data_IF_267087776444
#
_entry.id   IF_267087776444
#
_cell.length_a   1.000
_cell.length_b   1.000
_cell.length_c   1.000
_cell.angle_alpha   90.00
_cell.angle_beta   90.00
_cell.angle_gamma   90.00
#
_symmetry.space_group_name_H-M   'P 1'
#
loop_
_entity.id
_entity.type
_entity.pdbx_description
1 polymer ?
#
# COMPACT_ATOMS: atom_id res chain seq x y z
N UNK A 1 -36.17 37.86 -6.57
CA UNK A 1 -36.83 39.09 -5.67
C UNK A 1 -37.23 40.09 -6.34
N UNK A 2 -36.51 40.83 -6.10
CA UNK A 2 -36.11 42.47 -6.74
C UNK A 2 -37.06 42.40 -8.00
N UNK A 3 -37.33 41.65 -8.65
CA UNK A 3 -37.82 41.73 -10.44
C UNK A 3 -39.33 41.54 -10.33
N UNK A 4 -39.68 40.57 -9.13
CA UNK A 4 -41.00 39.97 -8.65
C UNK A 4 -41.84 41.11 -7.89
N UNK A 5 -41.26 42.15 -7.66
CA UNK A 5 -42.29 43.09 -6.60
C UNK A 5 -42.46 44.73 -7.47
N UNK A 6 -41.91 44.49 -8.61
CA UNK A 6 -41.54 45.14 -9.96
C UNK A 6 -43.22 44.83 -10.47
N UNK A 7 -43.48 43.55 -10.34
CA UNK A 7 -44.75 42.92 -11.15
C UNK A 7 -45.84 42.63 -10.74
N UNK A 8 -45.98 43.45 -9.14
CA UNK A 8 -47.55 44.05 -8.66
C UNK A 8 -47.80 42.66 -7.85
N UNK A 9 -46.89 41.56 -7.39
CA UNK A 9 -47.36 40.56 -6.50
C UNK A 9 -46.86 40.51 -4.95
N UNK A 10 -47.89 41.00 -4.18
CA UNK A 10 -48.22 41.02 -3.06
C UNK A 10 -47.13 39.53 -2.20
N UNK A 11 -46.56 39.50 -2.14
CA UNK A 11 -45.83 38.44 -0.90
C UNK A 11 -46.43 38.23 0.38
N UNK A 12 -47.21 37.17 0.15
CA UNK A 12 -47.77 36.37 1.97
C UNK A 12 -46.62 35.95 2.26
N UNK A 13 -46.45 35.49 3.31
CA UNK A 13 -44.99 34.79 4.24
C UNK A 13 -45.61 33.30 4.09
N UNK A 14 -46.98 33.34 3.82
CA UNK A 14 -47.55 31.84 4.07
C UNK A 14 -46.72 31.00 2.54
N UNK A 15 -46.98 31.67 1.11
CA UNK A 15 -46.38 31.27 -0.12
C UNK A 15 -45.07 30.81 0.10
N UNK A 16 -44.19 32.22 0.44
CA UNK A 16 -42.84 31.96 0.73
C UNK A 16 -42.21 30.95 1.16
N UNK A 17 -43.32 30.25 2.65
CA UNK A 17 -42.95 29.13 3.24
C UNK A 17 -43.12 27.85 2.20
N UNK A 18 -44.38 27.79 1.78
CA UNK A 18 -44.94 26.45 0.90
C UNK A 18 -43.63 26.35 0.03
N UNK A 19 -43.08 27.86 -1.29
CA UNK A 19 -41.95 27.50 -2.23
C UNK A 19 -40.44 27.16 -1.53
N UNK A 20 -40.41 27.58 -0.56
CA UNK A 20 -39.10 27.01 0.24
C UNK A 20 -39.54 25.82 1.24
N UNK A 21 -40.85 24.65 1.12
CA UNK A 21 -40.62 23.77 1.77
C UNK A 21 -39.99 22.70 1.28
N UNK A 22 -39.86 22.58 -0.33
CA UNK A 22 -39.23 21.47 -0.37
C UNK A 22 -38.19 21.75 -0.50
N UNK A 23 -37.21 22.77 -0.49
CA UNK A 23 -35.57 23.13 0.03
C UNK A 23 -35.24 22.45 1.25
N UNK A 24 -35.90 23.15 1.72
CA UNK A 24 -35.92 22.67 3.40
C UNK A 24 -35.79 21.56 3.74
N UNK A 25 -36.64 20.41 3.37
CA UNK A 25 -36.94 19.10 3.39
C UNK A 25 -35.55 18.11 2.49
N UNK A 26 -35.05 18.91 1.57
CA UNK A 26 -33.85 18.38 0.79
C UNK A 26 -32.78 18.51 1.16
N UNK A 27 -32.19 19.66 2.37
CA UNK A 27 -31.70 20.24 2.74
C UNK A 27 -31.57 19.18 4.03
N UNK A 28 -32.51 19.08 4.71
CA UNK A 28 -32.72 18.15 5.98
C UNK A 28 -32.11 16.89 5.59
N UNK A 29 -32.35 16.07 4.42
CA UNK A 29 -32.25 14.56 4.01
C UNK A 29 -30.55 14.57 3.55
N UNK A 30 -29.73 15.36 3.26
CA UNK A 30 -28.38 15.76 2.94
C UNK A 30 -27.86 15.64 4.35
N UNK A 31 -28.27 15.90 5.75
CA UNK A 31 -27.71 15.99 7.04
C UNK A 31 -28.05 14.78 7.21
N UNK A 32 -28.60 13.32 6.62
CA UNK A 32 -28.72 12.24 7.59
C UNK A 32 -27.30 11.67 7.57
N UNK A 33 -27.31 10.74 8.14
CA UNK A 33 -26.52 10.15 8.30
C UNK A 33 -26.23 8.84 7.21
N UNK A 34 -24.97 8.39 6.71
CA UNK A 34 -25.05 7.42 5.94
C UNK A 34 -26.02 5.74 6.68
N UNK A 35 -26.79 5.33 6.15
CA UNK A 35 -27.11 3.79 6.77
C UNK A 35 -26.11 3.09 7.18
N UNK A 36 -25.08 2.60 6.36
CA UNK A 36 -23.88 1.96 6.98
C UNK A 36 -22.95 2.27 7.48
N UNK A 37 -23.08 3.92 7.40
CA UNK A 37 -21.21 4.36 8.20
C UNK A 37 -21.65 5.63 8.70
N UNK A 38 -21.84 5.45 10.10
CA UNK A 38 -22.43 6.34 10.67
C UNK A 38 -21.53 7.56 11.14
N UNK A 39 -20.06 7.91 10.93
CA UNK A 39 -19.51 8.26 10.81
C UNK A 39 -19.54 9.55 9.41
N UNK A 40 -20.16 9.63 8.76
CA UNK A 40 -20.29 11.00 7.54
C UNK A 40 -21.36 10.50 6.91
N UNK A 41 -21.66 11.58 6.51
CA UNK A 41 -22.66 12.32 6.21
C UNK A 41 -23.02 11.90 4.50
N UNK A 42 -24.43 11.98 4.46
CA UNK A 42 -24.59 11.55 2.89
C UNK A 42 -24.10 11.86 1.31
N UNK A 43 -24.32 13.32 2.03
CA UNK A 43 -23.70 14.32 0.94
C UNK A 43 -21.72 14.40 0.85
N UNK A 44 -21.41 14.26 1.88
CA UNK A 44 -19.87 13.83 1.80
C UNK A 44 -19.72 12.90 1.13
N UNK A 45 -20.12 11.55 0.93
CA UNK A 45 -19.86 10.78 0.36
C UNK A 45 -20.13 10.81 -1.22
N UNK A 46 -21.61 11.51 -1.72
CA UNK A 46 -21.85 11.35 -2.73
C UNK A 46 -21.14 12.66 -3.69
N UNK A 47 -21.31 13.61 -3.22
CA UNK A 47 -20.84 14.97 -4.02
C UNK A 47 -19.18 15.38 -4.00
N UNK A 48 -19.11 15.55 -2.58
CA UNK A 48 -17.60 15.73 -2.27
C UNK A 48 -16.64 14.83 -2.47
N UNK A 49 -16.71 13.28 -2.35
CA UNK A 49 -15.90 12.31 -2.96
C UNK A 49 -15.95 12.34 -4.63
N UNK A 50 -16.80 12.44 -4.81
CA UNK A 50 -17.19 12.56 -6.31
C UNK A 50 -16.01 13.81 -7.36
N UNK A 51 -16.12 14.96 -6.59
CA UNK A 51 -15.60 16.09 -6.49
C UNK A 51 -13.96 15.99 -6.46
N UNK A 52 -13.62 15.08 -5.19
CA UNK A 52 -12.06 15.07 -5.12
C UNK A 52 -11.56 13.66 -5.88
N UNK A 53 -12.58 12.84 -5.97
CA UNK A 53 -11.88 11.50 -6.78
C UNK A 53 -11.61 12.57 -8.55
N UNK A 54 -12.07 12.76 -9.10
CA UNK A 54 -12.21 13.77 -10.16
C UNK A 54 -11.19 14.24 -10.05
N UNK A 55 -10.85 15.40 -9.11
CA UNK A 55 -9.47 16.41 -9.30
C UNK A 55 -8.19 15.44 -8.99
N UNK A 56 -8.02 14.22 -8.16
CA UNK A 56 -7.08 13.01 -8.04
C UNK A 56 -6.69 13.10 -9.21
N UNK A 57 -5.10 13.16 -9.15
CA UNK A 57 -4.47 12.94 -10.70
C UNK A 57 -4.06 11.45 -10.38
N UNK A 58 -4.78 10.72 -11.78
CA UNK A 58 -5.54 9.10 -11.97
C UNK A 58 -4.10 8.75 -13.01
N UNK A 59 -2.73 9.41 -13.58
CA UNK A 59 -1.81 8.99 -14.03
C UNK A 59 -0.64 9.79 -13.51
N UNK A 60 0.35 8.95 -12.91
CA UNK A 60 1.43 9.30 -12.34
C UNK A 60 2.85 9.11 -13.46
N UNK A 61 3.36 9.85 -13.98
CA UNK A 61 4.35 9.84 -15.42
C UNK A 61 5.41 10.41 -14.72
N UNK A 62 6.39 9.86 -15.03
CA UNK A 62 7.45 9.95 -14.64
C UNK A 62 8.31 10.85 -16.00
N UNK A 63 8.17 11.74 -16.53
CA UNK A 63 9.33 12.28 -17.19
C UNK A 63 10.89 12.43 -16.72
N UNK A 64 11.57 11.51 -16.77
CA UNK A 64 12.75 11.91 -16.69
C UNK A 64 13.72 12.80 -17.65
N UNK A 65 13.67 14.29 -17.16
CA UNK A 65 14.55 14.60 -17.87
C UNK A 65 14.76 15.80 -19.25
N UNK A 66 12.89 16.46 -19.16
CA UNK A 66 12.85 17.67 -20.30
C UNK A 66 12.89 18.59 -19.55
N UNK A 67 13.34 19.99 -20.12
CA UNK A 67 13.25 21.35 -19.43
C UNK A 67 11.93 21.96 -18.92
N UNK A 68 12.14 21.96 -16.98
CA UNK A 68 11.24 22.74 -16.30
C UNK A 68 11.50 23.97 -15.97
N UNK A 69 10.94 25.21 -15.89
CA UNK A 69 11.40 26.43 -15.31
C UNK A 69 11.23 26.45 -14.27
N UNK A 70 11.39 27.68 -13.51
CA UNK A 70 12.42 27.42 -12.25
C UNK A 70 11.30 27.30 -11.27
N UNK A 71 10.01 28.36 -11.52
CA UNK A 71 8.46 27.95 -11.33
C UNK A 71 8.00 26.60 -10.20
N UNK A 72 8.11 25.66 -11.24
CA UNK A 72 7.82 24.42 -11.57
C UNK A 72 8.94 23.49 -10.35
N UNK A 73 9.82 23.80 -10.63
CA UNK A 73 11.35 23.34 -9.92
C UNK A 73 10.67 23.50 -8.48
N UNK A 74 10.72 24.86 -7.30
CA UNK A 74 9.89 24.76 -6.44
C UNK A 74 8.36 24.23 -5.73
N UNK A 75 7.96 23.67 -6.83
CA UNK A 75 6.77 22.43 -6.44
C UNK A 75 6.73 21.22 -6.36
N UNK A 76 7.92 21.06 -7.97
CA UNK A 76 8.33 19.71 -8.59
C UNK A 76 9.15 18.76 -7.35
N UNK A 77 9.88 19.43 -6.23
CA UNK A 77 10.86 18.90 -5.21
C UNK A 77 9.66 18.74 -3.68
N UNK A 78 8.58 18.33 -4.05
CA UNK A 78 8.04 17.34 -3.45
C UNK A 78 8.69 15.96 -3.19
N UNK A 79 9.34 16.12 -2.02
CA UNK A 79 10.07 14.59 -1.63
C UNK A 79 9.15 13.39 -1.90
N UNK A 80 9.75 12.57 -2.35
CA UNK A 80 9.38 11.36 -2.67
C UNK A 80 7.89 10.81 -1.72
N UNK A 81 9.24 11.08 -0.66
CA UNK A 81 8.43 10.25 0.81
C UNK A 81 7.61 11.51 0.78
N UNK A 82 7.22 12.47 1.25
CA UNK A 82 6.23 13.53 1.49
C UNK A 82 4.91 13.13 0.05
N UNK A 83 5.30 12.64 -1.14
CA UNK A 83 4.00 11.73 -2.22
C UNK A 83 3.63 10.92 -1.67
N UNK A 84 4.55 10.20 -0.80
CA UNK A 84 3.65 8.78 -0.19
C UNK A 84 3.67 9.11 1.12
N UNK A 85 3.45 10.20 1.95
CA UNK A 85 3.19 10.29 3.07
C UNK A 85 4.20 9.89 4.10
N UNK A 86 5.15 9.20 3.52
CA UNK A 86 6.16 9.26 4.49
C UNK A 86 7.11 10.92 4.94
N UNK A 87 6.76 10.64 7.02
CA UNK A 87 7.47 11.41 7.62
C UNK A 87 9.13 11.28 8.07
N UNK A 88 9.11 10.03 7.82
CA UNK A 88 10.50 9.72 8.14
C UNK A 88 10.46 8.24 8.66
N UNK A 89 11.75 7.83 8.58
CA UNK A 89 12.20 6.65 8.72
C UNK A 89 13.02 6.28 10.23
N UNK A 90 12.77 5.74 11.34
CA UNK A 90 12.81 5.58 12.28
C UNK A 90 13.43 4.22 13.04
N UNK A 91 14.14 3.49 13.50
CA UNK A 91 14.32 1.80 13.61
C UNK A 91 13.74 1.32 12.89
N UNK A 92 14.00 1.33 12.04
CA UNK A 92 13.75 0.24 10.57
C UNK A 92 11.65 0.56 10.62
N UNK A 93 11.35 1.56 10.59
CA UNK A 93 9.77 2.10 10.62
C UNK A 93 9.40 3.07 10.18
N UNK A 94 8.77 2.89 9.32
CA UNK A 94 7.62 4.25 8.36
C UNK A 94 7.05 5.03 9.26
N UNK A 95 7.73 6.30 9.50
CA UNK A 95 6.73 7.12 10.32
C UNK A 95 6.14 7.88 9.07
N UNK A 96 4.58 8.09 9.17
CA UNK A 96 3.63 8.09 8.30
C UNK A 96 3.41 9.73 8.49
N UNK A 97 2.92 10.63 7.97
CA UNK A 97 2.56 12.12 7.91
C UNK A 97 0.73 11.95 8.71
N UNK A 98 0.65 11.00 8.74
CA UNK A 98 -0.80 10.89 9.11
C UNK A 98 -0.74 10.51 10.99
N UNK A 99 0.71 10.64 11.48
CA UNK A 99 1.02 9.90 12.64
C UNK A 99 0.56 8.30 12.76
N UNK A 100 1.08 7.64 12.42
CA UNK A 100 1.28 6.00 12.05
C UNK A 100 2.65 5.63 12.35
N UNK A 101 2.86 4.89 12.59
CA UNK A 101 4.34 3.66 12.36
C UNK A 101 3.77 2.50 11.70
N UNK A 102 4.44 2.45 10.84
CA UNK A 102 4.16 1.54 9.65
C UNK A 102 5.26 0.31 9.73
N UNK A 103 5.26 -0.93 10.24
CA UNK A 103 6.80 -2.17 9.67
C UNK A 103 5.99 -2.92 8.83
N UNK A 104 6.75 -3.28 7.81
CA UNK A 104 6.91 -4.33 6.98
C UNK A 104 7.75 -5.32 7.19
N UNK A 105 7.10 -6.74 7.02
CA UNK A 105 7.54 -7.95 6.63
C UNK A 105 7.79 -8.58 5.71
N UNK A 106 8.68 -8.51 4.79
CA UNK A 106 9.19 -9.77 3.68
C UNK A 106 8.36 -11.17 4.63
N UNK A 107 7.82 -12.12 3.56
CA UNK A 107 7.71 -13.64 3.87
C UNK A 107 7.90 -14.43 2.61
N UNK A 108 8.72 -14.85 2.67
CA UNK A 108 8.58 -16.17 2.30
C UNK A 108 7.90 -17.05 1.31
N UNK A 109 7.58 -17.62 0.50
CA UNK A 109 6.38 -18.48 -0.05
C UNK A 109 6.54 -20.03 -0.15
N UNK A 110 5.62 -20.99 0.39
CA UNK A 110 6.01 -22.33 -0.06
C UNK A 110 5.24 -23.04 -1.33
N UNK A 111 5.64 -23.68 -1.77
CA UNK A 111 5.09 -24.20 -2.98
C UNK A 111 3.77 -25.14 -3.04
N UNK A 112 2.59 -24.87 -3.15
CA UNK A 112 1.72 -25.58 -2.65
C UNK A 112 1.24 -26.52 -3.69
N UNK A 113 1.65 -25.78 -5.12
CA UNK A 113 1.11 -27.34 -6.66
C UNK A 113 1.55 -28.86 -6.40
N UNK A 114 3.30 -28.20 -6.18
CA UNK A 114 3.30 -29.88 -6.04
C UNK A 114 3.30 -31.09 -4.67
N UNK A 115 2.39 -30.40 -3.97
CA UNK A 115 1.70 -31.04 -2.86
C UNK A 115 0.71 -31.77 -2.61
N UNK A 116 1.07 -33.08 -2.16
CA UNK A 116 -0.55 -34.02 -1.79
C UNK A 116 -1.64 -33.27 -1.01
N UNK A 117 -2.80 -33.58 -1.22
CA UNK A 117 -3.81 -33.36 -0.72
C UNK A 117 -3.92 -33.10 1.28
N UNK A 118 -3.26 -34.02 1.99
CA UNK A 118 -2.81 -34.00 3.48
C UNK A 118 -2.17 -32.64 3.61
N UNK A 119 -0.77 -33.05 2.76
CA UNK A 119 0.25 -31.90 3.29
C UNK A 119 -0.35 -30.65 3.09
N UNK A 120 -1.30 -30.44 2.05
CA UNK A 120 -1.88 -29.06 1.81
C UNK A 120 -2.99 -28.61 2.75
N UNK A 121 -3.29 -29.90 3.45
CA UNK A 121 -4.88 -29.44 4.72
C UNK A 121 -3.83 -28.83 5.63
N UNK A 122 -2.18 -29.67 6.26
CA UNK A 122 -1.48 -29.10 7.49
C UNK A 122 -1.25 -27.44 7.03
N UNK A 123 -0.68 -27.29 6.14
CA UNK A 123 -0.41 -25.94 5.80
C UNK A 123 -1.57 -25.05 5.93
N UNK A 124 -2.74 -25.28 5.29
CA UNK A 124 -3.41 -24.48 5.77
C UNK A 124 -4.17 -24.28 7.22
N UNK A 125 -4.18 -25.54 8.04
CA UNK A 125 -4.60 -25.65 9.33
C UNK A 125 -3.67 -24.95 10.23
N UNK A 126 -1.82 -25.08 9.69
CA UNK A 126 -0.95 -24.21 10.32
C UNK A 126 -1.59 -22.49 9.98
N UNK A 127 -1.75 -22.16 8.94
CA UNK A 127 -1.97 -20.89 8.93
C UNK A 127 -3.15 -20.28 9.39
N UNK A 128 -4.21 -21.39 9.27
CA UNK A 128 -5.97 -20.71 10.09
C UNK A 128 -4.92 -21.18 11.80
N UNK A 129 -4.18 -21.65 12.73
CA UNK A 129 -3.73 -21.74 13.87
C UNK A 129 -3.05 -20.60 14.05
N UNK A 130 -2.21 -19.43 13.60
CA UNK A 130 -1.39 -18.22 13.10
C UNK A 130 -2.34 -17.53 13.02
N UNK A 131 -3.32 -17.50 12.48
CA UNK A 131 -4.20 -16.44 12.27
C UNK A 131 -5.21 -16.63 13.78
N UNK A 132 -5.51 -17.19 14.39
CA UNK A 132 -6.63 -17.49 15.89
C UNK A 132 -5.86 -17.13 16.43
N UNK A 133 -4.19 -17.43 16.73
CA UNK A 133 -3.35 -17.46 17.93
C UNK A 133 -2.93 -15.70 17.96
N UNK A 134 -3.06 -15.11 16.65
CA UNK A 134 -3.32 -13.73 16.97
C UNK A 134 -4.11 -12.74 17.96
N UNK A 135 -3.27 -11.92 18.79
CA UNK A 135 -4.00 -11.31 19.82
C UNK A 135 -4.41 -10.29 19.54
N UNK A 136 -6.03 -10.37 19.32
CA UNK A 136 -6.78 -9.09 19.03
C UNK A 136 -5.74 -7.87 18.82
N UNK A 137 -5.37 -6.75 19.73
CA UNK A 137 -4.49 -5.69 20.01
C UNK A 137 -3.88 -5.82 18.70
N UNK A 138 -3.54 -7.08 18.13
CA UNK A 138 -2.22 -7.12 16.41
C UNK A 138 -3.24 -6.61 15.54
N UNK A 139 -4.58 -6.77 15.78
CA UNK A 139 -5.31 -6.45 14.49
C UNK A 139 -5.15 -5.10 14.52
N UNK A 140 -5.75 -4.72 12.95
CA UNK A 140 -5.94 -5.14 12.00
C UNK A 140 -4.34 -5.75 11.03
N UNK A 141 -4.10 -7.11 11.14
CA UNK A 141 -2.60 -7.56 10.46
C UNK A 141 -3.05 -7.40 8.59
N UNK A 142 -2.26 -6.52 7.75
CA UNK A 142 -2.66 -6.22 6.62
C UNK A 142 -1.69 -7.35 5.83
N UNK A 143 -2.17 -7.93 5.04
CA UNK A 143 -1.65 -9.05 3.77
C UNK A 143 -1.10 -8.38 2.83
N UNK A 144 -0.02 -8.26 1.96
CA UNK A 144 -0.24 -8.03 0.90
C UNK A 144 0.68 -8.56 0.11
N UNK A 145 0.18 -8.79 -1.55
CA UNK A 145 1.17 -9.19 -2.72
C UNK A 145 1.70 -8.61 -3.78
N UNK A 146 2.69 -7.84 -3.75
CA UNK A 146 2.84 -6.68 -5.12
C UNK A 146 4.01 -8.01 -5.97
N UNK A 147 3.97 -7.49 -7.00
CA UNK A 147 4.47 -8.45 -8.45
C UNK A 147 6.11 -6.91 -8.40
N UNK A 148 6.81 -7.25 -8.65
CA UNK A 148 7.95 -6.93 -8.70
C UNK A 148 8.74 -6.81 -10.15
N UNK A 149 9.20 -5.66 -10.97
CA UNK A 149 10.43 -6.75 -11.75
C UNK A 149 11.70 -7.82 -11.17
N UNK A 150 11.97 -8.71 -11.34
CA UNK A 150 12.80 -9.82 -10.83
C UNK A 150 14.06 -8.70 -10.92
N UNK A 151 15.09 -9.00 -10.34
CA UNK A 151 16.20 -8.72 -10.26
C UNK A 151 17.31 -9.29 -10.32
N UNK A 152 18.03 -9.54 -11.25
CA UNK A 152 19.05 -10.88 -11.67
C UNK A 152 20.68 -10.62 -11.31
N UNK A 153 20.39 -9.43 -10.92
CA UNK A 153 22.03 -8.70 -10.70
C UNK A 153 22.76 -9.82 -10.44
N UNK A 154 22.69 -10.41 -8.84
CA UNK A 154 23.42 -10.85 -7.85
C UNK A 154 23.80 -12.57 -9.07
N UNK A 155 22.54 -12.72 -9.48
CA UNK A 155 22.77 -14.33 -10.25
C UNK A 155 23.87 -13.80 -11.63
N UNK A 156 23.31 -12.59 -12.54
CA UNK A 156 24.49 -12.26 -13.55
C UNK A 156 25.88 -11.98 -13.27
N UNK A 157 25.97 -11.76 -12.00
CA UNK A 157 27.36 -11.15 -11.25
C UNK A 157 27.63 -13.12 -11.17
N UNK A 158 26.95 -13.74 -9.86
CA UNK A 158 27.93 -15.40 -9.89
C UNK A 158 27.83 -15.95 -11.26
N UNK A 159 27.22 -15.83 -12.72
CA UNK A 159 27.11 -16.74 -13.85
C UNK A 159 28.90 -15.88 -13.90
N UNK A 160 29.07 -14.42 -14.10
CA UNK A 160 30.16 -13.90 -14.32
C UNK A 160 31.31 -14.29 -13.60
N UNK A 161 31.18 -14.83 -12.16
CA UNK A 161 32.80 -14.98 -11.31
C UNK A 161 32.91 -16.26 -11.57
N UNK A 162 31.85 -17.15 -11.84
CA UNK A 162 31.98 -18.95 -12.52
C UNK A 162 32.95 -19.14 -13.38
N UNK A 163 32.51 -18.01 -15.17
CA UNK A 163 32.75 -17.96 -16.08
C UNK A 163 34.19 -17.15 -16.20
N UNK A 164 34.52 -15.87 -15.53
CA UNK A 164 36.08 -15.16 -15.39
C UNK A 164 37.27 -16.48 -15.73
N UNK A 165 37.21 -17.61 -15.47
CA UNK A 165 38.85 -18.40 -14.80
C UNK A 165 38.34 -19.64 -16.09
N UNK A 166 37.04 -19.09 -17.15
CA UNK A 166 36.95 -20.39 -18.16
C UNK A 166 37.70 -19.94 -18.91
N UNK A 167 38.58 -21.17 -19.62
CA UNK A 167 40.08 -20.94 -20.48
C UNK A 167 39.56 -21.41 -22.40
N UNK A 168 38.40 -21.89 -21.64
CA UNK A 168 37.82 -22.80 -23.44
C UNK A 168 36.99 -21.48 -23.88
N UNK A 169 37.51 -20.95 -25.34
CA UNK A 169 36.62 -20.09 -25.86
C UNK A 169 35.30 -20.33 -26.27
N UNK A 170 34.90 -21.13 -26.61
CA UNK A 170 33.43 -21.29 -26.89
C UNK A 170 32.68 -21.06 -25.67
N UNK A 171 32.94 -21.63 -24.38
CA UNK A 171 32.69 -21.66 -23.30
C UNK A 171 32.09 -20.02 -23.18
N UNK A 172 33.19 -19.28 -23.25
CA UNK A 172 32.89 -18.21 -22.85
C UNK A 172 32.17 -17.46 -23.78
N UNK A 173 32.24 -17.27 -24.73
CA UNK A 173 31.32 -17.00 -25.52
C UNK A 173 30.07 -17.09 -25.42
N UNK A 174 29.29 -18.86 -24.98
CA UNK A 174 28.33 -19.00 -24.67
C UNK A 174 27.75 -18.09 -22.80
N UNK A 175 28.82 -18.23 -22.24
CA UNK A 175 28.52 -17.53 -20.79
C UNK A 175 28.29 -16.04 -21.31
N UNK A 176 29.32 -15.04 -22.04
CA UNK A 176 28.70 -13.97 -22.24
C UNK A 176 27.69 -13.73 -23.30
N UNK A 177 26.44 -14.74 -23.85
CA UNK A 177 25.92 -14.69 -24.86
C UNK A 177 24.49 -14.69 -23.68
N UNK A 178 24.91 -15.64 -22.45
CA UNK A 178 23.75 -15.96 -21.91
C UNK A 178 23.98 -14.70 -20.80
N UNK A 179 24.74 -14.10 -20.33
CA UNK A 179 24.78 -12.49 -19.45
C UNK A 179 24.23 -11.60 -20.33
N UNK A 180 24.32 -11.40 -21.13
CA UNK A 180 23.40 -10.75 -22.18
C UNK A 180 21.93 -10.93 -22.12
N UNK A 181 21.34 -12.31 -22.04
CA UNK A 181 20.38 -12.54 -22.33
C UNK A 181 19.83 -12.62 -21.00
N UNK A 182 20.46 -12.45 -19.93
CA UNK A 182 19.55 -12.18 -18.52
C UNK A 182 19.86 -10.18 -18.35
N UNK A 183 20.20 -9.71 -19.08
CA UNK A 183 20.32 -8.36 -18.87
C UNK A 183 19.05 -8.04 -19.82
N UNK A 184 18.98 -8.36 -20.89
CA UNK A 184 17.60 -7.94 -21.49
C UNK A 184 16.31 -8.33 -21.04
N UNK A 185 16.56 -9.23 -20.31
CA UNK A 185 15.31 -9.47 -19.61
C UNK A 185 14.87 -8.80 -18.40
N UNK A 186 15.86 -8.14 -17.67
CA UNK A 186 16.22 -7.51 -16.96
C UNK A 186 16.01 -5.79 -17.28
N UNK A 187 16.09 -5.75 -18.32
CA UNK A 187 15.90 -4.21 -19.02
C UNK A 187 14.48 -3.96 -19.70
N UNK A 188 13.64 -5.78 -20.07
CA UNK A 188 12.67 -5.83 -20.62
C UNK A 188 11.76 -5.12 -19.57
N UNK A 189 12.06 -5.69 -18.26
CA UNK A 189 10.58 -5.75 -17.20
C UNK A 189 9.52 -6.57 -17.12
N UNK A 190 9.94 -7.49 -18.47
CA UNK A 190 8.46 -8.26 -18.47
C UNK A 190 8.16 -9.45 -17.78
N UNK A 191 9.65 -9.77 -17.19
CA UNK A 191 9.59 -11.10 -16.12
C UNK A 191 9.60 -10.44 -14.51
N UNK A 192 8.42 -10.82 -13.82
CA UNK A 192 8.05 -10.17 -12.28
C UNK A 192 8.03 -11.22 -11.40
N UNK A 193 8.55 -11.04 -10.30
CA UNK A 193 8.58 -11.87 -9.05
C UNK A 193 7.46 -11.20 -7.95
N UNK A 194 6.46 -12.28 -7.56
CA UNK A 194 5.55 -11.74 -6.34
C UNK A 194 6.41 -11.69 -5.23
N UNK A 195 6.50 -10.81 -4.69
CA UNK A 195 6.75 -10.35 -3.05
C UNK A 195 5.43 -10.26 -1.94
N UNK A 196 5.67 -11.05 -0.87
CA UNK A 196 4.59 -11.33 -0.02
C UNK A 196 4.92 -10.42 1.53
N UNK A 197 3.90 -9.62 1.53
CA UNK A 197 4.37 -8.35 2.80
C UNK A 197 3.26 -8.79 3.93
N UNK A 198 3.30 -8.99 5.01
CA UNK A 198 3.21 -8.71 6.51
C UNK A 198 3.28 -7.79 6.80
N UNK A 199 2.22 -6.53 6.94
CA UNK A 199 2.47 -5.01 7.60
C UNK A 199 1.88 -4.89 8.61
N UNK A 200 1.91 -3.90 9.49
CA UNK A 200 1.50 -3.72 10.97
C UNK A 200 1.48 -2.28 11.00
N UNK A 201 0.40 -1.46 11.46
CA UNK A 201 0.25 -0.40 11.65
C UNK A 201 -0.18 0.18 12.92
N UNK A 202 0.51 1.20 13.51
CA UNK A 202 -0.11 1.61 14.79
C UNK A 202 -0.34 3.31 14.80
N UNK A 203 -1.20 3.82 14.96
CA UNK A 203 -1.23 5.26 15.31
C UNK A 203 -0.67 5.29 16.81
N UNK A 204 -0.22 6.80 16.42
CA UNK A 204 0.39 7.50 17.78
C UNK A 204 0.06 8.77 17.57
N UNK A 205 0.17 9.42 19.32
CA UNK A 205 0.31 10.96 19.30
C UNK A 205 1.58 11.04 20.00
N UNK A 206 1.33 12.36 20.38
CA UNK A 206 3.21 13.13 20.40
C UNK A 206 3.36 12.51 22.13
N UNK A 207 2.26 12.08 22.61
CA UNK A 207 2.83 11.61 24.09
C UNK A 207 2.96 10.40 24.46
N UNK A 208 2.63 9.55 23.88
CA UNK A 208 2.75 7.99 23.74
C UNK A 208 3.67 7.36 22.39
N UNK A 209 3.97 7.79 21.90
CA UNK A 209 4.91 8.00 20.45
C UNK A 209 6.15 6.82 20.85
N UNK A 210 6.91 6.74 21.96
CA UNK A 210 7.62 6.04 22.53
C UNK A 210 7.25 4.38 22.79
N UNK A 211 5.94 4.81 23.59
CA UNK A 211 5.60 3.37 23.98
C UNK A 211 4.87 2.44 22.70
N UNK A 212 4.81 3.37 21.96
CA UNK A 212 3.62 2.56 20.55
C UNK A 212 4.63 2.10 19.89
N UNK A 213 5.80 2.43 19.44
CA UNK A 213 6.77 2.38 18.91
C UNK A 213 7.70 0.93 19.65
N UNK A 214 8.01 1.00 21.00
CA UNK A 214 8.01 -0.01 21.50
C UNK A 214 7.40 -0.93 21.22
N UNK A 215 6.10 -1.32 22.07
CA UNK A 215 5.01 -2.07 21.48
C UNK A 215 5.03 -2.67 19.87
N UNK A 216 4.90 -1.89 18.86
CA UNK A 216 4.40 -2.00 18.10
C UNK A 216 6.15 -3.33 16.96
N UNK A 217 7.48 -3.00 17.98
CA UNK A 217 8.96 -3.47 17.50
C UNK A 217 8.48 -5.10 18.45
N UNK A 218 7.88 -5.13 19.86
CA UNK A 218 7.82 -6.61 20.09
C UNK A 218 6.50 -7.27 19.76
N UNK A 219 5.30 -6.36 18.83
CA UNK A 219 4.28 -7.12 18.40
C UNK A 219 4.79 -7.54 17.08
N UNK A 220 5.82 -6.75 16.15
CA UNK A 220 7.18 -7.49 15.26
C UNK A 220 7.16 -8.46 15.21
N UNK A 221 8.50 -9.18 16.42
CA UNK A 221 8.97 -9.80 16.95
C UNK A 221 7.95 -11.02 16.79
N UNK A 222 7.25 -10.62 17.72
CA UNK A 222 6.50 -12.27 18.12
C UNK A 222 5.47 -13.38 16.85
N UNK A 223 5.65 -12.04 15.64
CA UNK A 223 4.72 -12.31 14.47
C UNK A 223 5.80 -12.97 13.35
N UNK A 224 6.97 -11.91 13.45
CA UNK A 224 8.10 -13.07 12.60
C UNK A 224 8.41 -14.14 13.46
N UNK A 225 8.39 -14.35 14.79
CA UNK A 225 8.55 -15.83 15.14
C UNK A 225 7.70 -16.58 15.10
N UNK A 226 6.11 -16.21 14.86
CA UNK A 226 5.21 -17.51 14.98
C UNK A 226 5.60 -17.36 13.30
N UNK A 227 5.32 -16.69 12.08
CA UNK A 227 5.67 -16.91 10.63
C UNK A 227 6.54 -17.78 10.65
N UNK A 228 7.95 -17.75 11.24
CA UNK A 228 8.82 -18.86 10.94
C UNK A 228 8.60 -20.06 11.84
N UNK A 229 7.97 -20.33 12.69
CA UNK A 229 7.46 -21.27 13.29
C UNK A 229 6.19 -21.96 12.86
N UNK A 230 5.56 -21.30 12.12
CA UNK A 230 4.02 -21.81 11.38
C UNK A 230 3.98 -23.36 10.75
N UNK A 231 4.99 -23.40 9.63
CA UNK A 231 5.30 -24.60 9.52
C UNK A 231 6.57 -25.59 9.65
N UNK A 232 6.17 -26.48 10.04
CA UNK A 232 7.30 -27.22 10.58
C UNK A 232 7.92 -28.78 9.44
N UNK A 233 9.11 -28.98 9.71
CA UNK A 233 9.70 -30.05 8.96
C UNK A 233 10.03 -29.96 7.60
N UNK A 234 9.88 -30.41 6.22
CA UNK A 234 10.43 -29.64 4.91
C UNK A 234 10.27 -28.44 4.83
N UNK A 235 8.89 -27.66 5.05
CA UNK A 235 8.39 -26.23 5.05
C UNK A 235 8.90 -25.46 5.39
N UNK A 236 10.06 -24.46 5.44
CA UNK A 236 9.91 -22.97 6.34
C UNK A 236 9.95 -21.55 5.81
N UNK A 237 9.17 -20.55 6.60
CA UNK A 237 9.18 -19.38 6.19
C UNK A 237 10.09 -18.62 6.51
N UNK A 238 10.99 -18.17 5.65
CA UNK A 238 11.81 -16.90 6.13
C UNK A 238 11.06 -15.49 6.20
N UNK A 239 11.26 -14.58 7.18
CA UNK A 239 11.36 -13.85 7.12
C UNK A 239 12.09 -12.46 7.17
N UNK A 240 11.80 -11.12 6.67
CA UNK A 240 13.03 -10.40 6.71
C UNK A 240 12.21 -9.08 7.36
N UNK A 241 12.55 -8.27 8.28
CA UNK A 241 11.87 -6.70 8.52
C UNK A 241 12.43 -5.57 7.92
N UNK A 242 11.57 -5.10 6.72
CA UNK A 242 12.14 -3.77 6.06
C UNK A 242 11.64 -2.58 6.47
N UNK A 243 12.77 -2.18 6.83
CA UNK A 243 13.21 -0.31 7.37
C UNK A 243 13.28 0.59 6.45
#
# INVERSE_FOLDING_TARGET
>A
MWYLVHAGYSFSAQLLLICLSPWGTFLLILTLHHPDRKNINFFTHRVIWRIQFNRRQKLFVYTKGDFMSSKQKKNASKDIREQLGIKNVYSECYETTDNRFVKVIRVSSVNLSLLNKKEKTKIFQAYETFLNDLPRSMLPLQVSQIAQPINLTNYGRYIDDQTAKEESYPKAILAKSYLKYVDDIQKSKNMVSRNRYVIMARSFNSMNRKKVLDELERDVKIVSTQIENMLGGRYELENESLG
#
